data_IF_522385004512
#
_entry.id   IF_522385004512
#
_cell.length_a   1.000
_cell.length_b   1.000
_cell.length_c   1.000
_cell.angle_alpha   90.00
_cell.angle_beta   90.00
_cell.angle_gamma   90.00
#
_symmetry.space_group_name_H-M   'P 1'
#
loop_
_entity.id
_entity.type
_entity.pdbx_description
1 polymer ?
#
# COMPACT_ATOMS: atom_id res chain seq x y z
N UNK A 1 -3.70 0.25 -4.37
CA UNK A 1 -3.60 1.13 -3.54
C UNK A 1 -2.28 2.56 -3.66
N UNK A 2 -2.81 3.60 -3.86
CA UNK A 2 -2.23 4.56 -4.26
C UNK A 2 -2.24 5.56 -3.16
N UNK A 3 -0.83 6.53 -3.24
CA UNK A 3 -0.84 7.50 -2.31
C UNK A 3 -1.49 8.53 -3.16
N UNK A 4 -1.89 9.37 -2.42
CA UNK A 4 -2.56 11.19 -2.63
C UNK A 4 -2.06 11.66 -2.20
N UNK A 5 -0.73 12.42 -2.92
CA UNK A 5 -0.61 14.04 -1.97
C UNK A 5 -1.38 15.42 -2.71
N UNK A 6 -2.07 15.70 -1.88
CA UNK A 6 -3.12 16.61 -2.17
C UNK A 6 -1.64 18.13 -1.45
N UNK A 7 -1.59 18.33 0.18
CA UNK A 7 -0.63 19.16 0.59
C UNK A 7 0.03 17.97 1.57
N UNK A 8 1.23 18.81 1.98
CA UNK A 8 1.86 17.81 3.20
C UNK A 8 1.31 18.94 4.67
N UNK A 9 -0.12 18.39 5.00
CA UNK A 9 -0.24 19.38 6.18
C UNK A 9 -1.33 18.40 7.02
N UNK A 10 -0.87 18.37 8.64
CA UNK A 10 -1.66 17.40 9.07
C UNK A 10 -3.58 17.89 9.26
N UNK A 11 -4.23 17.24 9.06
CA UNK A 11 -5.81 17.47 8.89
C UNK A 11 -6.33 17.65 10.29
N UNK A 12 -7.49 18.90 10.55
CA UNK A 12 -7.83 18.12 11.60
C UNK A 12 -9.28 18.01 11.32
N UNK A 13 -10.27 16.89 11.81
CA UNK A 13 -11.21 16.57 11.63
C UNK A 13 -12.56 17.11 12.89
N UNK A 14 -13.27 18.03 12.44
CA UNK A 14 -14.14 18.46 13.43
C UNK A 14 -15.06 17.53 14.53
N UNK A 15 -15.77 16.73 13.86
CA UNK A 15 -16.71 15.72 14.33
C UNK A 15 -16.03 14.63 15.26
N UNK A 16 -14.76 14.69 15.23
CA UNK A 16 -13.96 13.77 16.06
C UNK A 16 -12.96 14.28 17.48
N UNK A 17 -12.75 15.68 16.90
CA UNK A 17 -11.92 16.45 17.40
C UNK A 17 -10.58 15.78 17.82
N UNK A 18 -10.27 15.51 16.08
CA UNK A 18 -8.69 15.13 16.10
C UNK A 18 -7.83 15.15 14.69
N UNK A 19 -6.88 15.00 14.69
CA UNK A 19 -5.77 15.17 13.83
C UNK A 19 -5.36 14.24 13.06
N UNK A 20 -5.34 14.22 12.19
CA UNK A 20 -4.89 12.70 10.83
C UNK A 20 -3.80 13.76 10.17
N UNK A 21 -3.70 12.48 8.71
CA UNK A 21 -2.70 13.30 7.80
C UNK A 21 -1.33 12.38 8.66
N UNK A 22 -1.18 11.90 9.12
CA UNK A 22 -0.13 10.82 9.75
C UNK A 22 0.60 10.22 9.44
N UNK A 23 1.66 9.64 8.50
CA UNK A 23 2.82 8.55 8.54
C UNK A 23 1.97 7.02 9.39
N UNK A 24 1.67 6.23 8.78
CA UNK A 24 0.92 4.88 9.46
C UNK A 24 1.82 4.31 10.46
N UNK A 25 3.25 3.64 9.76
CA UNK A 25 4.40 3.69 10.73
C UNK A 25 4.69 4.62 12.03
N UNK A 26 4.52 6.35 12.03
CA UNK A 26 4.74 6.32 13.54
C UNK A 26 3.51 7.37 14.27
N UNK A 27 1.97 7.00 13.16
CA UNK A 27 0.79 7.03 13.82
C UNK A 27 0.36 6.85 15.29
N UNK A 28 0.70 5.68 15.74
CA UNK A 28 0.61 4.53 16.94
C UNK A 28 1.86 5.30 18.14
N UNK A 29 2.55 6.43 17.69
CA UNK A 29 3.08 6.84 18.95
C UNK A 29 2.40 8.02 19.79
N UNK A 30 1.40 8.37 18.79
CA UNK A 30 1.02 9.65 19.41
C UNK A 30 -0.48 9.51 19.81
N UNK A 31 -0.94 10.18 20.75
CA UNK A 31 -2.76 10.21 21.05
C UNK A 31 -3.23 11.61 20.16
N UNK A 32 -3.94 11.29 19.08
CA UNK A 32 -4.40 11.93 18.22
C UNK A 32 -5.58 13.60 18.27
N UNK A 33 -5.91 13.60 19.44
CA UNK A 33 -7.39 13.78 19.72
C UNK A 33 -6.70 15.33 20.52
N UNK A 34 -7.72 16.22 20.55
CA UNK A 34 -7.26 17.40 21.22
C UNK A 34 -8.20 18.15 22.04
N UNK A 35 -8.50 16.96 23.00
CA UNK A 35 -9.39 17.04 23.98
C UNK A 35 -8.77 17.94 25.25
N UNK A 36 -7.14 18.17 25.29
CA UNK A 36 -6.14 18.45 26.53
C UNK A 36 -5.52 19.04 25.87
N UNK A 37 -5.39 19.85 26.10
CA UNK A 37 -3.87 21.17 26.57
C UNK A 37 -2.55 20.36 26.33
N UNK A 38 -2.62 19.65 27.23
CA UNK A 38 -1.78 18.22 27.07
C UNK A 38 -1.48 17.90 26.02
N UNK A 39 -2.69 17.11 24.95
CA UNK A 39 -2.59 16.56 23.88
C UNK A 39 -1.89 17.11 22.83
N UNK A 40 -2.52 18.33 22.87
CA UNK A 40 -1.85 19.03 21.89
C UNK A 40 -0.68 19.69 22.02
N UNK A 41 0.11 19.77 22.85
CA UNK A 41 1.34 20.46 23.08
C UNK A 41 1.77 19.14 22.95
N UNK A 42 1.58 18.02 23.26
CA UNK A 42 2.64 16.97 22.86
C UNK A 42 2.60 16.37 21.91
N UNK A 43 1.39 16.58 20.85
CA UNK A 43 1.26 16.41 19.47
C UNK A 43 2.11 17.52 18.41
N UNK A 44 2.09 18.57 18.88
CA UNK A 44 3.29 19.75 18.30
C UNK A 44 4.66 19.27 18.80
N UNK A 45 4.87 18.96 19.71
CA UNK A 45 6.16 18.71 20.32
C UNK A 45 6.84 17.14 19.48
N UNK A 46 6.04 16.42 19.49
CA UNK A 46 6.49 14.99 18.61
C UNK A 46 6.75 15.47 16.86
N UNK A 47 5.55 16.69 16.18
CA UNK A 47 5.77 16.94 15.23
C UNK A 47 7.22 17.66 14.91
N UNK A 48 7.06 18.42 15.86
CA UNK A 48 8.84 19.60 15.93
C UNK A 48 9.96 18.57 15.99
N UNK A 49 9.98 17.38 16.90
CA UNK A 49 11.28 16.59 17.08
C UNK A 49 11.32 15.44 16.31
N UNK A 50 10.40 15.53 15.07
CA UNK A 50 10.24 14.57 14.31
C UNK A 50 10.16 13.22 14.59
N UNK A 51 9.38 12.78 15.58
CA UNK A 51 8.85 11.39 16.52
C UNK A 51 7.67 10.96 15.60
N UNK A 52 7.09 11.91 14.67
CA UNK A 52 5.90 11.64 13.75
C UNK A 52 6.04 12.62 12.57
N UNK A 53 5.17 12.08 11.26
CA UNK A 53 6.18 12.29 10.31
C UNK A 53 4.75 12.35 9.55
N UNK A 54 4.37 13.78 8.76
CA UNK A 54 3.07 13.86 7.89
C UNK A 54 3.48 12.53 6.70
N UNK A 55 2.14 11.79 6.35
CA UNK A 55 2.33 10.65 5.48
C UNK A 55 3.27 11.09 4.16
N UNK A 56 2.72 11.81 3.43
CA UNK A 56 3.69 11.69 2.15
C UNK A 56 5.20 11.82 2.61
N UNK A 57 5.58 12.65 3.75
CA UNK A 57 7.56 13.18 4.20
C UNK A 57 7.48 12.25 4.61
N UNK A 58 6.76 11.23 4.65
CA UNK A 58 8.25 9.80 5.85
C UNK A 58 8.47 9.03 4.53
N UNK A 59 9.95 8.93 4.79
CA UNK A 59 10.99 8.68 4.01
C UNK A 59 11.41 7.16 4.70
N UNK A 60 10.72 6.93 5.87
CA UNK A 60 11.28 5.46 6.65
C UNK A 60 10.35 4.13 6.80
N UNK A 61 9.12 4.42 5.65
CA UNK A 61 8.31 3.59 5.47
C UNK A 61 9.03 2.64 4.10
N UNK A 62 9.71 1.37 4.40
CA UNK A 62 9.66 0.63 3.54
C UNK A 62 9.06 -0.69 3.16
N UNK A 63 10.08 -0.91 2.03
CA UNK A 63 8.63 -2.70 1.23
C UNK A 63 8.70 -3.69 2.50
N UNK A 64 9.23 -3.77 3.65
CA UNK A 64 8.96 -4.55 4.50
C UNK A 64 7.46 -4.03 5.76
N UNK A 65 7.34 -2.70 5.43
CA UNK A 65 6.75 -2.19 6.50
C UNK A 65 5.24 -2.68 5.73
N UNK A 66 5.42 -2.31 4.03
CA UNK A 66 4.24 -2.66 3.20
C UNK A 66 3.60 -4.07 3.12
N UNK A 67 4.99 -5.08 3.33
CA UNK A 67 4.35 -6.19 3.13
C UNK A 67 3.57 -6.55 4.14
N UNK A 68 4.10 -6.01 5.28
CA UNK A 68 3.22 -6.07 6.84
C UNK A 68 1.78 -5.49 6.95
N UNK A 69 1.65 -4.53 6.12
CA UNK A 69 0.16 -3.76 5.96
C UNK A 69 -0.42 -4.33 5.01
N UNK A 70 0.12 -4.96 3.86
CA UNK A 70 -0.69 -6.13 2.85
C UNK A 70 -1.35 -6.79 3.83
N UNK A 71 -0.48 -7.63 4.05
CA UNK A 71 -0.76 -9.21 4.80
C UNK A 71 -1.71 -8.60 6.42
N UNK A 72 -1.22 -7.66 6.95
CA UNK A 72 -2.61 -7.56 8.15
C UNK A 72 -3.77 -7.02 7.39
N UNK A 73 -3.84 -6.13 6.25
CA UNK A 73 -5.07 -6.05 5.74
C UNK A 73 -5.80 -7.31 5.16
N UNK A 74 -5.42 -8.49 4.36
CA UNK A 74 -6.06 -9.33 3.96
C UNK A 74 -6.28 -10.06 4.62
N UNK A 75 -5.22 -10.56 6.02
CA UNK A 75 -5.86 -11.48 7.08
C UNK A 75 -6.80 -10.79 7.82
N UNK A 76 -7.31 -9.77 8.28
CA UNK A 76 -8.16 -9.03 8.91
C UNK A 76 -9.53 -9.03 7.84
N UNK A 77 -9.23 -9.16 6.47
CA UNK A 77 -10.82 -9.46 5.63
C UNK A 77 -10.63 -10.82 5.98
N UNK A 78 -9.94 -12.07 5.95
CA UNK A 78 -10.47 -13.36 6.19
C UNK A 78 -11.22 -13.93 7.34
N UNK A 79 -10.01 -12.99 8.50
CA UNK A 79 -10.63 -13.55 9.85
C UNK A 79 -11.94 -12.98 10.17
N UNK A 80 -12.34 -11.85 9.71
CA UNK A 80 -13.92 -11.17 9.75
C UNK A 80 -14.68 -11.42 8.80
N UNK A 81 -14.77 -13.00 8.53
CA UNK A 81 -15.73 -13.46 7.38
C UNK A 81 -16.24 -12.46 6.12
N UNK A 82 -15.26 -10.96 5.95
CA UNK A 82 -15.68 -10.34 5.15
C UNK A 82 -15.66 -10.62 3.57
N UNK A 83 -14.42 -11.53 3.85
CA UNK A 83 -14.69 -12.57 1.91
C UNK A 83 -15.94 -13.79 1.70
N UNK A 84 -16.68 -13.55 2.76
CA UNK A 84 -18.53 -14.19 2.41
C UNK A 84 -19.42 -13.33 2.75
N UNK A 85 -19.14 -12.07 3.40
CA UNK A 85 -20.07 -11.76 3.53
C UNK A 85 -20.03 -10.13 2.56
N UNK A 86 -19.51 -10.05 2.19
CA UNK A 86 -18.73 -8.91 0.86
C UNK A 86 -18.60 -9.66 -0.44
N UNK A 87 -17.21 -9.55 -0.39
CA UNK A 87 -17.18 -11.01 -1.85
C UNK A 87 -15.80 -11.25 -1.47
N UNK A 88 -15.17 -12.07 -2.32
CA UNK A 88 -13.46 -12.17 -2.10
C UNK A 88 -12.48 -11.35 -2.77
N UNK A 89 -11.25 -11.27 -2.41
CA UNK A 89 -10.40 -10.37 -2.80
C UNK A 89 -9.72 -10.86 -4.05
N UNK A 90 -9.62 -10.87 -5.14
CA UNK A 90 -9.20 -11.28 -6.64
C UNK A 90 -8.16 -10.70 -6.68
N UNK A 91 -7.81 -9.53 -6.82
CA UNK A 91 -6.42 -9.26 -7.00
C UNK A 91 -6.39 -7.65 -6.02
N UNK A 92 -4.51 -7.26 -6.40
CA UNK A 92 -4.23 -5.72 -5.14
C UNK A 92 -3.22 -5.28 -6.24
N UNK A 93 -3.99 -4.20 -6.46
CA UNK A 93 -3.33 -3.63 -7.64
C UNK A 93 -2.41 -2.62 -6.68
N UNK A 94 -1.22 -1.99 -7.13
CA UNK A 94 -0.24 -0.93 -6.78
C UNK A 94 -0.52 0.75 -7.82
N UNK A 95 0.05 1.43 -7.36
CA UNK A 95 0.36 2.66 -8.27
C UNK A 95 1.79 2.53 -9.08
N UNK A 96 2.44 1.53 -8.81
CA UNK A 96 3.58 1.54 -9.33
C UNK A 96 5.02 2.33 -8.67
N UNK A 97 4.71 2.37 -7.58
CA UNK A 97 5.58 2.84 -6.42
C UNK A 97 6.77 1.47 -6.41
N UNK A 98 8.13 1.48 -6.63
CA UNK A 98 8.81 0.38 -6.59
C UNK A 98 9.09 -0.39 -5.05
N UNK A 99 8.63 0.58 -4.15
CA UNK A 99 8.37 -0.07 -2.58
C UNK A 99 7.03 -1.01 -2.86
N UNK A 100 6.62 -0.49 -3.01
CA UNK A 100 5.46 -0.83 -2.89
C UNK A 100 5.33 -2.04 -3.91
N UNK A 101 5.99 -2.36 -4.98
CA UNK A 101 5.67 -3.28 -5.95
C UNK A 101 6.86 -4.35 -5.47
N UNK A 102 8.23 -3.87 -5.02
CA UNK A 102 8.85 -4.98 -4.23
C UNK A 102 8.01 -5.66 -3.40
N UNK A 103 7.55 -5.26 -2.30
CA UNK A 103 6.34 -5.53 -1.32
C UNK A 103 5.32 -6.66 -2.16
N UNK A 104 4.70 -6.09 -3.14
CA UNK A 104 3.38 -6.64 -4.17
C UNK A 104 4.09 -7.76 -4.46
N UNK A 105 4.98 -7.98 -4.96
CA UNK A 105 5.97 -8.51 -5.54
C UNK A 105 5.92 -10.18 -5.06
N UNK A 106 6.73 -9.69 -3.85
CA UNK A 106 7.36 -11.08 -2.78
C UNK A 106 5.93 -11.47 -2.01
N UNK A 107 4.82 -11.17 -1.84
CA UNK A 107 3.61 -11.49 -0.89
C UNK A 107 2.67 -12.32 -2.36
N UNK A 108 2.58 -11.30 -3.65
CA UNK A 108 1.70 -12.30 -4.60
C UNK A 108 1.96 -12.85 -5.55
N UNK A 109 3.08 -13.17 -5.73
CA UNK A 109 4.73 -14.24 -6.24
C UNK A 109 4.77 -15.29 -5.27
N UNK A 110 4.30 -15.43 -4.67
CA UNK A 110 4.82 -16.60 -3.35
C UNK A 110 5.00 -18.08 -3.38
N UNK A 111 3.44 -17.97 -3.94
CA UNK A 111 2.84 -19.76 -4.39
C UNK A 111 2.57 -20.12 -5.51
N UNK A 112 3.16 -20.73 -5.75
CA UNK A 112 2.65 -22.01 -7.14
C UNK A 112 1.26 -22.37 -7.13
N UNK A 113 -0.21 -22.01 -7.79
CA UNK A 113 -0.59 -22.70 -8.45
C UNK A 113 -0.72 -24.26 -8.20
N UNK A 114 -1.71 -24.70 -7.40
CA UNK A 114 -1.93 -26.00 -7.36
C UNK A 114 -2.65 -26.80 -8.29
N UNK A 115 -2.57 -28.09 -8.31
CA UNK A 115 -3.52 -28.95 -9.47
C UNK A 115 -4.92 -28.63 -8.99
N UNK A 116 -5.53 -29.00 -7.70
CA UNK A 116 -6.39 -28.98 -7.45
C UNK A 116 -7.03 -27.19 -7.35
N UNK A 117 -6.63 -26.10 -7.29
CA UNK A 117 -6.99 -25.06 -7.76
C UNK A 117 -7.57 -24.82 -9.35
N UNK A 118 -9.39 -24.15 -8.83
CA UNK A 118 -10.17 -23.84 -10.26
C UNK A 118 -8.76 -23.03 -11.33
N UNK A 119 -8.06 -22.13 -10.62
CA UNK A 119 -7.59 -21.24 -11.59
C UNK A 119 -6.59 -21.82 -12.06
N UNK A 120 -5.59 -22.73 -11.59
CA UNK A 120 -4.87 -23.88 -12.60
C UNK A 120 -5.66 -24.40 -13.69
N UNK A 121 -6.33 -24.57 -13.64
CA UNK A 121 -7.14 -25.42 -14.60
C UNK A 121 -7.41 -24.53 -16.11
N UNK A 122 -7.61 -23.40 -15.61
CA UNK A 122 -7.69 -22.33 -16.50
C UNK A 122 -6.18 -21.73 -17.32
N UNK A 123 -5.45 -21.65 -15.83
CA UNK A 123 -4.08 -21.03 -16.50
C UNK A 123 -3.09 -21.79 -16.84
N UNK A 124 -3.51 -23.23 -16.54
CA UNK A 124 -1.65 -24.38 -17.00
C UNK A 124 -1.73 -24.57 -18.66
N UNK A 125 -3.44 -24.32 -19.45
CA UNK A 125 -3.03 -23.81 -20.91
C UNK A 125 -2.23 -22.89 -21.76
N UNK A 126 -2.47 -21.92 -20.89
CA UNK A 126 -2.05 -20.52 -21.33
C UNK A 126 -0.34 -20.14 -21.27
N UNK A 127 0.89 -20.60 -22.19
CA UNK A 127 2.18 -20.91 -22.08
C UNK A 127 2.35 -19.27 -22.46
N UNK A 128 3.36 -19.10 -21.17
CA UNK A 128 4.47 -17.78 -21.23
C UNK A 128 3.43 -16.87 -19.58
N UNK A 129 2.12 -17.67 -19.26
CA UNK A 129 1.14 -16.66 -18.47
C UNK A 129 2.41 -17.70 -16.97
N UNK A 130 2.30 -16.49 -16.05
CA UNK A 130 2.81 -16.99 -14.67
C UNK A 130 1.77 -17.94 -13.67
N UNK A 131 2.41 -18.82 -13.05
CA UNK A 131 1.50 -19.95 -12.10
C UNK A 131 1.21 -19.75 -10.72
N UNK A 132 2.22 -18.39 -10.36
CA UNK A 132 2.46 -17.84 -8.79
C UNK A 132 1.40 -17.26 -8.45
N UNK A 133 0.89 -17.45 -7.45
CA UNK A 133 -0.08 -16.38 -6.77
C UNK A 133 0.59 -16.20 -5.40
N UNK A 134 -0.27 -15.26 -4.53
CA UNK A 134 -0.53 -15.00 -3.11
C UNK A 134 -1.57 -15.62 -2.40
N UNK A 135 -1.47 -15.38 -1.07
CA UNK A 135 -2.82 -15.66 -0.54
C UNK A 135 -4.19 -15.73 -0.67
N UNK A 136 -4.58 -16.55 -0.64
CA UNK A 136 -5.94 -17.29 -1.49
C UNK A 136 -5.60 -17.13 -2.54
N UNK A 137 -4.90 -17.43 -3.54
CA UNK A 137 -5.11 -17.34 -4.77
C UNK A 137 -5.17 -15.86 -5.70
N UNK A 138 -5.01 -14.57 -5.03
CA UNK A 138 -4.95 -13.60 -5.18
C UNK A 138 -3.64 -13.06 -6.26
N UNK A 139 -4.00 -12.53 -7.38
CA UNK A 139 -3.09 -11.87 -7.69
C UNK A 139 -2.66 -10.32 -8.05
N UNK A 140 -1.28 -9.97 -8.23
CA UNK A 140 -0.46 -8.74 -8.32
C UNK A 140 -1.31 -8.00 -9.74
N UNK A 141 -1.64 -6.64 -9.54
CA UNK A 141 -1.96 -6.14 -10.76
C UNK A 141 -1.36 -4.42 -10.56
N UNK A 142 -1.28 -4.19 -11.49
CA UNK A 142 -0.85 -2.36 -11.74
C UNK A 142 -1.89 -1.75 -12.43
N UNK A 143 -2.15 -0.21 -11.92
CA UNK A 143 -2.46 0.47 -12.57
C UNK A 143 -2.46 0.69 -13.96
N UNK A 144 -3.39 0.37 -15.01
CA UNK A 144 -3.27 0.58 -16.46
C UNK A 144 -2.76 1.88 -16.62
N UNK A 145 -3.23 2.73 -16.09
CA UNK A 145 -3.01 4.57 -16.32
C UNK A 145 -1.36 4.80 -16.54
N UNK A 146 -0.51 3.93 -15.45
CA UNK A 146 0.61 4.22 -14.87
C UNK A 146 1.36 3.67 -16.19
N UNK A 147 0.69 2.10 -16.64
CA UNK A 147 1.58 1.41 -17.84
C UNK A 147 1.76 2.27 -19.22
N UNK A 148 0.40 3.21 -19.26
CA UNK A 148 0.07 4.12 -20.33
C UNK A 148 1.33 5.17 -19.83
N UNK A 149 1.32 5.67 -18.94
CA UNK A 149 2.12 6.85 -19.09
C UNK A 149 3.34 6.71 -19.01
N UNK A 150 3.97 5.48 -18.51
CA UNK A 150 5.55 4.92 -18.94
C UNK A 150 6.08 4.80 -20.43
N UNK A 151 4.55 4.02 -21.23
CA UNK A 151 5.05 3.58 -22.59
C UNK A 151 4.86 5.42 -23.37
N UNK A 152 4.30 6.54 -23.23
CA UNK A 152 4.15 7.97 -23.70
C UNK A 152 5.38 8.24 -23.10
N UNK A 153 5.48 8.45 -22.01
CA UNK A 153 6.87 9.02 -21.47
C UNK A 153 8.01 8.81 -22.13
N UNK A 154 8.42 9.75 -23.29
CA UNK A 154 9.38 9.46 -23.82
C UNK A 154 10.64 9.85 -22.78
N UNK A 155 11.99 8.51 -22.53
CA UNK A 155 12.85 9.16 -21.98
C UNK A 155 13.64 10.08 -22.79
N UNK A 156 13.55 11.46 -22.00
CA UNK A 156 14.29 12.40 -22.18
C UNK A 156 15.92 11.96 -21.27
N UNK A 157 16.27 10.36 -21.93
CA UNK A 157 18.00 10.84 -21.92
C UNK A 157 18.37 11.09 -23.41
N UNK A 158 19.07 12.09 -23.47
CA UNK A 158 19.84 12.83 -24.22
C UNK A 158 21.22 11.64 -24.42
N UNK A 159 20.91 10.83 -25.73
CA UNK A 159 21.79 10.46 -25.93
C UNK A 159 22.86 11.89 -26.59
N UNK A 160 24.33 12.27 -25.43
CA UNK A 160 24.70 13.01 -25.80
C UNK A 160 26.10 11.93 -25.93
N UNK A 161 26.81 11.65 -27.27
CA UNK A 161 27.91 11.31 -27.25
C UNK A 161 28.52 12.04 -28.63
N UNK A 162 29.43 12.74 -28.09
CA UNK A 162 30.34 13.24 -28.53
C UNK A 162 31.53 12.19 -29.27
#
# INVERSE_FOLDING_TARGET
MDEIVLEEAAMYHPAENRVGGYCWKHAGNIYPFLDTYESAEQLATKLSAGDVHLAPSCKEEDHIDWQDLILKLVNTWYETNAHKTIRLLWSFATDGDATHCKAGHEIFMATKLTLASPLYSILSGLPGLNLYTGPHEMTMDFDYKHLFKHMVSPTTQHDNQD
#
